data_IF_513271025707
#
_entry.id   IF_513271025707
#
_cell.length_a   1.000
_cell.length_b   1.000
_cell.length_c   1.000
_cell.angle_alpha   90.00
_cell.angle_beta   90.00
_cell.angle_gamma   90.00
#
_symmetry.space_group_name_H-M   'P 1'
#
loop_
_entity.id
_entity.type
_entity.pdbx_description
1 polymer ?
#
# COMPACT_ATOMS: atom_id res chain seq x y z
N UNK A 1 -30.37 45.68 -22.56
CA UNK A 1 -31.06 45.22 -22.64
C UNK A 1 -30.97 43.89 -23.19
N UNK A 2 -31.12 42.71 -23.24
CA UNK A 2 -31.84 41.58 -23.30
C UNK A 2 -31.34 40.36 -22.24
N UNK A 3 -32.58 39.92 -21.33
CA UNK A 3 -32.21 39.34 -20.47
C UNK A 3 -32.64 37.72 -20.95
N UNK A 4 -31.51 36.84 -20.86
CA UNK A 4 -31.92 35.72 -21.24
C UNK A 4 -32.45 34.71 -19.67
N UNK A 5 -33.48 34.55 -19.36
CA UNK A 5 -33.75 33.52 -18.48
C UNK A 5 -33.60 31.81 -19.21
N UNK A 6 -32.86 31.31 -18.01
CA UNK A 6 -33.12 30.04 -18.33
C UNK A 6 -33.66 29.07 -17.34
N UNK A 7 -34.82 27.86 -17.50
CA UNK A 7 -35.17 27.47 -16.56
C UNK A 7 -34.95 26.54 -15.79
N UNK A 8 -35.29 26.12 -14.69
CA UNK A 8 -34.91 24.66 -13.92
C UNK A 8 -35.96 23.81 -14.28
N UNK A 9 -35.47 22.41 -14.22
CA UNK A 9 -36.82 21.37 -14.47
C UNK A 9 -35.88 20.31 -13.66
N UNK A 10 -36.57 19.66 -12.93
CA UNK A 10 -36.20 18.60 -11.96
C UNK A 10 -36.61 17.42 -12.36
N UNK A 11 -35.90 16.50 -12.50
CA UNK A 11 -36.82 15.24 -12.68
C UNK A 11 -36.08 14.32 -11.72
N UNK A 12 -36.93 13.61 -10.74
CA UNK A 12 -36.89 12.67 -9.81
C UNK A 12 -37.54 11.60 -10.01
N UNK A 13 -36.46 10.85 -10.98
CA UNK A 13 -36.67 9.54 -11.06
C UNK A 13 -36.14 8.49 -9.76
N UNK A 14 -37.13 8.19 -8.69
CA UNK A 14 -36.91 7.39 -7.35
C UNK A 14 -37.70 5.92 -8.04
N UNK A 15 -36.67 5.31 -8.45
CA UNK A 15 -36.70 3.51 -8.36
C UNK A 15 -36.62 3.12 -6.91
N UNK A 16 -38.62 2.36 -6.74
CA UNK A 16 -38.38 1.84 -5.96
C UNK A 16 -37.98 0.34 -6.18
N UNK A 17 -36.42 -0.18 -5.14
CA UNK A 17 -36.49 -1.66 -5.43
C UNK A 17 -37.16 -2.28 -4.34
N UNK A 18 -38.16 -3.36 -4.41
CA UNK A 18 -38.86 -4.39 -3.55
C UNK A 18 -38.24 -5.22 -3.13
N UNK A 19 -37.94 -5.29 -2.29
CA UNK A 19 -37.35 -6.25 -1.52
C UNK A 19 -38.68 -7.60 -0.80
N UNK A 20 -38.35 -8.90 -1.73
CA UNK A 20 -39.41 -9.76 -1.17
C UNK A 20 -38.52 -11.22 -0.72
N UNK A 21 -38.97 -10.80 0.93
CA UNK A 21 -38.80 -11.59 2.17
C UNK A 21 -39.58 -12.71 1.58
N UNK A 22 -38.83 -14.15 1.50
CA UNK A 22 -39.54 -15.64 1.38
C UNK A 22 -38.90 -15.87 2.71
N UNK A 23 -40.30 -16.31 4.03
CA UNK A 23 -39.71 -17.10 4.95
C UNK A 23 -39.90 -19.20 4.68
N UNK A 24 -39.15 -19.84 5.79
CA UNK A 24 -39.43 -20.69 6.35
C UNK A 24 -39.72 -22.17 5.90
N UNK A 25 -38.80 -22.91 6.29
CA UNK A 25 -39.18 -24.45 6.50
C UNK A 25 -38.41 -25.02 8.00
N UNK A 26 -39.54 -24.98 8.76
CA UNK A 26 -38.87 -25.74 9.62
C UNK A 26 -38.79 -27.59 9.44
N UNK A 27 -38.27 -28.01 9.58
CA UNK A 27 -38.31 -29.67 9.35
C UNK A 27 -37.74 -30.28 10.88
N UNK A 28 -38.42 -31.02 11.77
CA UNK A 28 -38.36 -31.36 13.02
C UNK A 28 -37.28 -32.93 13.02
N UNK A 29 -36.76 -33.26 14.04
CA UNK A 29 -36.49 -34.51 15.20
C UNK A 29 -36.85 -35.83 14.57
N UNK A 30 -35.80 -36.55 14.19
CA UNK A 30 -35.86 -38.18 15.34
C UNK A 30 -34.58 -37.91 15.57
N UNK A 31 -34.99 -38.93 17.07
CA UNK A 31 -33.88 -39.17 18.13
C UNK A 31 -34.07 -40.60 18.09
N UNK A 32 -33.37 -41.24 17.79
CA UNK A 32 -33.61 -43.05 18.69
C UNK A 32 -32.09 -43.60 19.34
N UNK A 33 -31.99 -44.29 20.79
CA UNK A 33 -30.46 -44.46 20.87
C UNK A 33 -30.99 -46.03 20.66
N UNK A 34 -29.18 -46.49 21.22
CA UNK A 34 -29.13 -47.76 20.82
C UNK A 34 -28.07 -47.85 21.30
N UNK A 35 -27.45 -49.23 22.47
CA UNK A 35 -26.71 -49.62 22.83
C UNK A 35 -25.45 -50.48 21.82
N UNK A 36 -24.77 -50.84 22.73
CA UNK A 36 -23.65 -51.86 23.29
C UNK A 36 -22.76 -52.32 22.79
N UNK A 37 -21.46 -52.34 23.40
CA UNK A 37 -20.19 -52.98 23.39
C UNK A 37 -19.81 -53.98 22.07
N UNK A 38 -18.36 -54.04 21.90
CA UNK A 38 -17.59 -54.83 22.10
C UNK A 38 -16.29 -54.74 21.82
N UNK A 39 -15.19 -54.49 22.36
CA UNK A 39 -13.72 -54.82 22.07
C UNK A 39 -13.15 -56.07 21.97
N UNK A 40 -13.01 -56.69 21.20
CA UNK A 40 -11.64 -56.60 21.26
C UNK A 40 -10.17 -56.46 20.36
N UNK A 41 -9.17 -56.86 20.87
CA UNK A 41 -7.83 -57.08 20.48
C UNK A 41 -6.68 -56.62 19.12
N UNK A 42 -5.72 -56.18 20.02
CA UNK A 42 -4.49 -55.84 19.16
C UNK A 42 -4.06 -56.25 17.75
N UNK A 43 -4.18 -55.89 16.55
CA UNK A 43 -3.36 -56.41 15.60
C UNK A 43 -2.46 -54.91 15.41
N UNK A 44 -0.97 -56.07 15.85
CA UNK A 44 0.47 -54.91 15.16
C UNK A 44 0.08 -54.49 13.86
N UNK A 45 -0.01 -53.47 13.15
CA UNK A 45 0.17 -52.73 11.79
C UNK A 45 2.02 -52.43 11.54
N UNK A 46 2.42 -52.89 10.18
CA UNK A 46 4.12 -52.59 10.61
C UNK A 46 3.83 -50.65 10.03
N UNK A 47 4.47 -50.61 10.18
CA UNK A 47 5.17 -49.08 10.55
C UNK A 47 5.42 -48.77 9.02
N UNK A 48 4.17 -48.07 8.31
CA UNK A 48 4.54 -47.24 7.02
C UNK A 48 5.08 -45.39 6.69
N UNK A 49 6.66 -45.68 6.54
CA UNK A 49 7.45 -44.40 6.70
C UNK A 49 7.14 -43.71 5.65
N UNK A 50 6.16 -42.36 6.03
CA UNK A 50 5.55 -41.24 5.54
C UNK A 50 6.79 -40.51 5.28
N UNK A 51 7.04 -40.70 4.11
CA UNK A 51 7.90 -39.84 3.38
C UNK A 51 7.23 -38.80 3.76
N UNK A 52 7.69 -37.62 4.36
CA UNK A 52 7.25 -36.24 4.59
C UNK A 52 7.96 -35.37 3.25
N UNK A 53 7.02 -35.27 2.04
CA UNK A 53 7.54 -34.30 1.10
C UNK A 53 7.32 -33.21 1.56
N UNK A 54 8.75 -32.56 2.42
CA UNK A 54 8.84 -31.28 2.33
C UNK A 54 8.35 -30.55 0.90
N UNK A 55 6.99 -29.91 1.21
CA UNK A 55 6.22 -28.97 0.36
C UNK A 55 7.41 -27.87 0.61
N UNK A 56 8.14 -27.72 -0.14
CA UNK A 56 9.48 -26.27 -0.17
C UNK A 56 8.83 -25.26 -0.40
N UNK A 57 8.09 -24.26 0.68
CA UNK A 57 7.39 -23.40 0.49
C UNK A 57 8.54 -22.69 -0.37
N UNK A 58 8.49 -22.33 -1.43
CA UNK A 58 9.57 -21.58 -2.75
C UNK A 58 9.29 -19.54 -2.24
N UNK A 59 9.38 -19.78 -0.70
CA UNK A 59 9.77 -18.38 -0.87
C UNK A 59 10.63 -17.59 -1.78
N UNK A 60 9.53 -16.75 -2.81
CA UNK A 60 9.83 -16.03 -3.32
C UNK A 60 11.00 -14.92 -3.05
N UNK A 61 12.62 -14.85 -3.35
CA UNK A 61 13.06 -14.20 -2.59
C UNK A 61 13.34 -13.04 -3.38
N UNK A 62 12.28 -12.21 -2.61
CA UNK A 62 12.23 -10.25 -3.25
C UNK A 62 13.65 -9.96 -3.52
N UNK A 63 14.28 -9.42 -4.36
CA UNK A 63 15.20 -8.46 -5.00
C UNK A 63 15.22 -7.05 -4.09
N UNK A 64 16.46 -7.35 -3.53
CA UNK A 64 16.99 -5.93 -2.17
C UNK A 64 17.17 -5.11 -3.30
N UNK A 65 16.93 -4.22 -3.04
CA UNK A 65 17.08 -2.87 -4.20
C UNK A 65 17.61 -1.52 -2.90
N UNK A 66 18.89 -1.47 -3.52
CA UNK A 66 19.63 -0.47 -2.59
C UNK A 66 18.31 0.91 -3.40
N UNK A 67 18.31 2.20 -2.07
CA UNK A 67 17.63 3.27 -2.15
C UNK A 67 18.81 4.21 -1.80
N UNK A 68 18.69 5.33 -2.22
CA UNK A 68 19.37 6.47 -1.33
C UNK A 68 19.42 7.77 -1.60
N UNK A 69 19.74 9.00 -0.89
CA UNK A 69 19.52 10.01 -0.89
C UNK A 69 20.63 11.16 -1.01
N UNK A 70 20.73 11.99 -1.78
CA UNK A 70 21.93 13.20 -1.51
C UNK A 70 21.39 13.75 -0.63
N UNK A 71 20.56 13.95 -0.24
CA UNK A 71 20.11 15.00 1.03
C UNK A 71 20.86 14.53 1.90
N UNK A 72 20.54 12.95 2.60
CA UNK A 72 20.47 12.48 4.04
C UNK A 72 20.62 10.55 3.74
N UNK A 73 21.84 9.94 4.47
CA UNK A 73 22.36 9.08 4.56
C UNK A 73 21.48 8.41 5.36
N UNK A 74 20.91 7.08 5.72
CA UNK A 74 20.43 6.02 6.20
C UNK A 74 20.40 5.96 7.45
N UNK A 75 19.38 6.73 8.09
CA UNK A 75 19.25 6.86 9.61
C UNK A 75 19.41 8.19 9.96
N UNK A 76 19.87 8.62 8.96
CA UNK A 76 20.25 10.48 9.33
C UNK A 76 18.67 11.31 9.44
N UNK A 77 18.94 12.58 9.98
CA UNK A 77 18.08 13.73 9.90
C UNK A 77 17.81 13.86 8.75
N UNK A 78 16.81 14.09 8.20
CA UNK A 78 16.40 14.95 7.18
C UNK A 78 16.61 16.47 7.12
N UNK A 79 17.14 16.99 6.17
CA UNK A 79 17.43 18.52 6.00
C UNK A 79 15.82 19.32 6.17
N UNK A 80 15.69 20.23 6.60
CA UNK A 80 14.80 21.00 7.19
C UNK A 80 13.90 21.70 5.87
N UNK A 81 14.64 21.98 5.04
CA UNK A 81 14.57 22.46 3.43
C UNK A 81 13.16 21.15 2.54
N UNK A 82 13.53 19.72 3.35
CA UNK A 82 12.26 18.58 2.74
C UNK A 82 11.45 18.71 4.17
N UNK A 83 10.96 19.30 5.16
CA UNK A 83 9.72 19.17 6.11
C UNK A 83 9.15 20.23 6.10
N UNK A 84 8.06 20.12 7.26
CA UNK A 84 7.17 21.32 7.00
C UNK A 84 7.46 22.50 7.72
N UNK A 85 8.86 22.50 8.48
CA UNK A 85 9.34 23.66 9.03
C UNK A 85 10.20 24.46 8.22
N UNK A 86 10.69 24.06 6.52
CA UNK A 86 11.29 24.46 6.03
C UNK A 86 10.25 24.56 4.35
N UNK A 87 10.76 24.39 3.02
CA UNK A 87 10.00 24.58 1.71
C UNK A 87 9.14 23.36 1.36
N UNK A 88 9.14 22.26 2.53
CA UNK A 88 8.42 20.81 2.31
C UNK A 88 8.08 20.26 1.04
N UNK A 89 9.38 20.36 0.31
CA UNK A 89 9.61 19.56 -1.11
C UNK A 89 9.91 18.60 -0.70
N UNK A 90 9.81 17.57 -2.12
CA UNK A 90 10.34 16.09 -1.68
C UNK A 90 12.01 16.35 -1.80
N UNK A 91 12.80 15.11 -0.90
CA UNK A 91 14.08 15.04 -1.95
C UNK A 91 14.27 14.75 -2.71
N UNK A 92 15.44 14.47 -3.40
CA UNK A 92 16.02 13.73 -4.10
C UNK A 92 16.21 12.45 -4.17
N UNK A 93 15.93 11.46 -4.58
CA UNK A 93 15.77 9.94 -4.44
C UNK A 93 16.38 9.32 -5.25
N UNK A 94 17.64 8.31 -5.49
CA UNK A 94 17.84 7.45 -6.26
C UNK A 94 17.92 5.83 -6.24
N UNK A 95 18.04 4.94 -6.48
CA UNK A 95 17.85 3.58 -6.55
C UNK A 95 18.85 2.54 -7.83
N UNK A 96 19.26 1.84 -7.03
CA UNK A 96 19.75 0.57 -7.80
C UNK A 96 18.96 -0.28 -9.29
N UNK A 97 19.63 -1.35 -9.82
CA UNK A 97 19.36 -1.76 -10.89
C UNK A 97 18.46 -2.58 -9.69
N UNK A 98 17.32 -3.01 -10.84
CA UNK A 98 15.90 -3.73 -9.92
C UNK A 98 16.24 -5.04 -10.94
N UNK A 99 15.26 -6.07 -10.52
CA UNK A 99 15.04 -7.47 -11.57
C UNK A 99 14.76 -7.24 -13.01
N UNK A 100 15.41 -7.70 -13.99
CA UNK A 100 15.84 -7.35 -15.28
C UNK A 100 14.01 -7.20 -15.80
N UNK A 101 13.11 -8.01 -15.10
CA UNK A 101 11.62 -7.36 -15.89
C UNK A 101 10.78 -6.45 -15.22
N UNK A 102 11.17 -5.71 -14.08
CA UNK A 102 10.41 -4.41 -13.74
C UNK A 102 10.28 -3.45 -15.13
N UNK A 103 8.75 -2.90 -14.88
CA UNK A 103 7.87 -2.69 -16.11
C UNK A 103 7.26 -1.13 -15.09
N UNK A 104 7.42 -0.76 -13.94
CA UNK A 104 7.06 -0.11 -13.38
C UNK A 104 7.71 -0.16 -11.86
N UNK A 105 7.76 1.07 -11.07
CA UNK A 105 8.23 1.35 -9.62
C UNK A 105 6.47 2.12 -8.92
N UNK A 106 7.30 1.50 -7.66
CA UNK A 106 6.19 2.59 -6.97
C UNK A 106 7.21 2.83 -5.43
N UNK A 107 6.68 4.26 -4.95
CA UNK A 107 7.60 5.39 -3.87
C UNK A 107 6.56 5.28 -2.86
N UNK A 108 6.49 4.22 -1.61
CA UNK A 108 5.52 4.87 -0.43
C UNK A 108 6.65 5.76 0.87
N UNK A 109 5.98 6.82 1.22
CA UNK A 109 6.70 7.41 2.35
C UNK A 109 5.72 7.07 3.28
N UNK A 110 6.22 6.81 5.02
CA UNK A 110 4.87 6.83 5.28
C UNK A 110 6.01 7.37 7.08
N UNK A 111 5.27 7.45 7.98
CA UNK A 111 5.77 7.67 9.57
C UNK A 111 4.95 6.75 10.53
N UNK A 112 5.62 5.84 10.87
CA UNK A 112 5.36 4.42 11.94
C UNK A 112 5.26 5.36 13.18
N UNK A 113 5.56 6.43 13.37
CA UNK A 113 5.37 7.01 14.93
C UNK A 113 4.56 7.61 15.02
N UNK A 114 4.00 8.21 14.06
CA UNK A 114 2.77 9.48 13.88
C UNK A 114 1.52 8.77 15.36
N UNK A 115 1.05 9.68 16.25
CA UNK A 115 0.33 9.39 17.42
C UNK A 115 -1.10 8.32 17.59
N UNK A 116 -1.00 8.78 16.07
CA UNK A 116 -2.96 7.87 15.79
C UNK A 116 -3.03 6.97 15.08
N UNK A 117 -1.97 6.66 13.95
CA UNK A 117 -1.39 5.36 13.22
C UNK A 117 -0.62 5.91 12.21
N UNK A 118 -0.21 4.83 11.39
CA UNK A 118 1.12 5.16 10.12
C UNK A 118 0.59 6.13 9.01
N UNK A 119 1.41 7.41 9.10
CA UNK A 119 1.15 8.45 8.57
C UNK A 119 1.42 8.41 7.40
N UNK A 120 1.13 8.57 6.23
CA UNK A 120 1.33 8.74 5.23
C UNK A 120 1.56 9.79 4.23
N UNK A 121 3.12 10.18 4.05
CA UNK A 121 3.39 11.38 3.66
C UNK A 121 3.68 11.56 2.16
N UNK A 122 4.14 10.06 1.37
CA UNK A 122 3.74 10.31 -0.05
C UNK A 122 3.50 9.04 -0.63
N UNK A 123 2.77 9.15 -1.64
CA UNK A 123 2.15 7.82 -2.36
C UNK A 123 2.55 8.33 -3.62
N UNK A 124 3.35 7.58 -4.40
CA UNK A 124 3.56 7.61 -5.86
C UNK A 124 3.87 6.34 -6.78
N UNK A 125 3.06 6.04 -7.19
CA UNK A 125 2.95 4.94 -8.53
C UNK A 125 3.29 4.84 -9.72
N UNK A 126 2.95 4.06 -10.33
CA UNK A 126 3.64 3.75 -12.17
C UNK A 126 4.82 4.88 -12.52
N UNK A 127 5.91 5.16 -11.75
CA UNK A 127 6.76 5.14 -12.32
C UNK A 127 8.26 4.66 -13.13
N UNK A 128 8.24 4.88 -14.59
CA UNK A 128 8.40 4.32 -15.23
C UNK A 128 9.65 3.09 -15.34
N UNK A 129 9.90 1.91 -15.47
CA UNK A 129 10.44 0.68 -15.15
C UNK A 129 12.45 1.45 -15.54
N UNK A 130 12.09 2.22 -16.74
CA UNK A 130 13.72 2.36 -17.03
C UNK A 130 14.51 3.81 -15.81
N UNK A 131 13.79 4.51 -15.20
CA UNK A 131 13.16 5.63 -13.98
C UNK A 131 14.81 4.65 -12.87
N UNK A 132 15.31 5.63 -12.55
CA UNK A 132 16.92 5.55 -11.37
C UNK A 132 16.33 6.06 -10.24
N UNK A 133 15.93 7.48 -10.52
CA UNK A 133 15.90 8.89 -9.86
C UNK A 133 14.81 9.77 -9.90
N UNK A 134 14.81 10.39 -8.91
CA UNK A 134 13.54 11.01 -8.58
C UNK A 134 14.81 12.58 -8.21
N UNK A 135 14.31 13.59 -8.81
CA UNK A 135 14.85 14.77 -8.61
C UNK A 135 14.58 15.13 -7.00
N UNK A 136 14.97 16.47 -6.77
CA UNK A 136 13.84 17.30 -5.45
C UNK A 136 12.87 18.20 -5.99
N UNK A 137 11.83 18.28 -5.13
CA UNK A 137 10.44 19.14 -5.54
C UNK A 137 10.03 18.02 -6.76
N UNK A 138 9.79 16.94 -6.57
CA UNK A 138 8.23 16.85 -7.79
C UNK A 138 7.23 17.18 -7.55
N UNK A 139 6.62 17.41 -8.80
CA UNK A 139 5.44 18.11 -8.89
C UNK A 139 4.67 17.43 -8.34
N UNK A 140 3.36 18.10 -7.13
CA UNK A 140 2.76 17.31 -6.58
C UNK A 140 1.03 17.22 -7.80
N UNK A 141 1.31 17.29 -8.88
CA UNK A 141 0.21 17.35 -9.55
C UNK A 141 -0.19 16.21 -9.50
N UNK A 142 -1.48 15.35 -10.20
CA UNK A 142 -1.49 14.34 -9.95
C UNK A 142 -0.90 13.08 -10.89
N UNK A 143 -0.47 13.32 -12.48
CA UNK A 143 -0.18 12.78 -13.21
C UNK A 143 1.35 13.58 -13.32
N UNK A 144 2.66 13.04 -13.71
CA UNK A 144 4.01 13.65 -14.10
C UNK A 144 4.11 13.39 -15.29
N UNK A 145 4.77 14.41 -15.69
CA UNK A 145 5.22 14.58 -17.26
C UNK A 145 6.42 13.76 -17.71
N UNK A 146 7.07 13.03 -16.50
CA UNK A 146 7.80 12.02 -16.96
C UNK A 146 7.25 10.69 -16.88
N UNK A 147 6.49 10.70 -16.93
CA UNK A 147 5.56 9.35 -16.07
C UNK A 147 5.33 8.95 -14.44
N UNK A 148 4.31 8.32 -13.84
CA UNK A 148 4.02 8.09 -12.30
C UNK A 148 3.17 9.11 -12.11
N UNK A 149 1.99 8.39 -11.32
CA UNK A 149 0.85 8.87 -10.54
C UNK A 149 0.90 9.44 -8.92
N UNK A 150 0.85 10.90 -9.10
CA UNK A 150 0.61 11.06 -7.44
C UNK A 150 -0.75 10.85 -6.72
N UNK A 151 -0.44 9.14 -5.66
CA UNK A 151 -1.35 9.04 -4.70
C UNK A 151 -1.84 10.48 -3.86
N UNK A 152 -2.65 9.96 -3.04
CA UNK A 152 -3.49 10.77 -1.71
C UNK A 152 -2.37 10.53 -0.73
N UNK A 153 -1.74 11.64 -0.04
CA UNK A 153 -1.57 11.71 1.20
C UNK A 153 -2.29 11.66 2.22
N UNK A 154 -1.82 11.35 3.63
CA UNK A 154 -2.71 11.61 4.53
C UNK A 154 -3.14 13.10 5.15
N UNK A 155 -2.11 13.72 4.56
CA UNK A 155 -2.45 15.87 3.89
C UNK A 155 -4.13 15.70 3.55
N UNK A 156 -4.53 14.93 2.72
CA UNK A 156 -5.51 14.96 1.91
C UNK A 156 -5.23 15.27 1.09
N UNK A 157 -3.82 15.82 -0.19
CA UNK A 157 -3.43 16.22 -0.67
C UNK A 157 -2.46 15.33 -2.17
N UNK A 158 -2.53 15.71 -3.29
CA UNK A 158 -1.18 14.64 -4.10
C UNK A 158 0.17 15.08 -3.48
N UNK A 159 0.78 13.85 -3.83
CA UNK A 159 2.33 14.12 -3.45
C UNK A 159 2.90 14.17 -2.68
N UNK A 160 4.18 14.64 -2.29
CA UNK A 160 4.63 14.85 -0.98
C UNK A 160 4.41 15.87 -0.15
N UNK A 161 4.16 15.37 0.88
CA UNK A 161 4.22 16.38 2.12
C UNK A 161 5.15 15.78 3.34
N UNK A 162 6.12 16.67 3.64
CA UNK A 162 7.41 16.56 4.78
C UNK A 162 7.01 16.15 5.95
N UNK A 163 8.09 15.47 6.52
CA UNK A 163 8.14 15.33 7.59
C UNK A 163 7.23 16.89 8.65
N UNK A 164 6.74 16.35 9.63
CA UNK A 164 5.57 17.25 10.56
C UNK A 164 5.39 16.99 11.97
N UNK A 165 6.88 16.25 12.36
CA UNK A 165 5.79 15.41 14.08
C UNK A 165 6.01 16.89 15.25
N UNK A 166 4.84 15.93 16.16
CA UNK A 166 4.71 16.90 17.18
C UNK A 166 6.54 17.27 17.58
N UNK A 167 6.13 18.75 18.35
CA UNK A 167 7.56 18.95 19.24
C UNK A 167 7.89 17.78 20.27
N UNK A 168 9.71 17.83 19.51
CA UNK A 168 9.90 16.72 21.02
C UNK A 168 10.62 15.52 20.35
N UNK A 169 10.39 14.36 20.41
CA UNK A 169 11.00 13.05 20.31
C UNK A 169 11.26 12.73 18.44
N UNK A 170 11.97 12.75 17.98
CA UNK A 170 12.36 12.10 16.54
C UNK A 170 11.50 11.23 15.99
N UNK A 171 10.94 11.25 14.86
CA UNK A 171 9.98 10.61 14.43
C UNK A 171 11.07 9.80 13.08
N UNK A 172 10.49 8.40 12.22
CA UNK A 172 10.85 7.72 11.61
C UNK A 172 10.74 7.83 10.46
N UNK A 173 11.10 8.13 9.09
CA UNK A 173 10.03 8.25 7.72
C UNK A 173 11.12 7.55 7.09
N UNK A 174 10.10 6.49 6.39
CA UNK A 174 10.50 5.29 5.81
C UNK A 174 10.42 5.48 4.49
N UNK A 175 10.97 5.30 3.62
CA UNK A 175 10.65 5.74 1.52
C UNK A 175 10.93 4.25 0.89
N UNK A 176 9.73 3.78 0.89
CA UNK A 176 9.86 2.23 0.81
C UNK A 176 10.06 2.37 -0.64
N UNK A 177 10.33 1.66 -1.50
CA UNK A 177 10.39 1.55 -2.90
C UNK A 177 10.37 0.03 -3.41
N UNK A 178 9.51 0.28 -4.34
CA UNK A 178 8.55 -0.89 -4.84
C UNK A 178 9.07 -1.26 -6.62
N UNK A 179 9.55 -2.47 -6.92
CA UNK A 179 9.79 -2.73 -8.08
C UNK A 179 8.36 -3.55 -8.70
N UNK A 180 7.57 -3.30 -9.80
CA UNK A 180 6.66 -3.92 -10.31
C UNK A 180 7.05 -4.46 -11.52
N UNK A 181 6.35 -5.94 -11.81
CA UNK A 181 6.31 -6.15 -13.27
C UNK A 181 5.22 -5.67 -14.09
N UNK A 182 4.12 -4.98 -13.80
CA UNK A 182 3.56 -3.81 -14.56
C UNK A 182 2.92 -2.81 -14.03
N UNK A 183 2.49 -1.79 -14.65
CA UNK A 183 1.41 -0.81 -13.72
C UNK A 183 0.55 -1.45 -13.46
N UNK A 184 -0.17 -0.44 -12.32
CA UNK A 184 -1.21 -0.46 -11.22
C UNK A 184 -2.46 0.00 -12.71
N UNK A 185 -3.41 -0.12 -12.63
CA UNK A 185 -4.65 0.00 -12.95
C UNK A 185 -5.44 0.78 -11.67
N UNK A 186 -5.16 1.82 -11.64
CA UNK A 186 -5.75 2.68 -10.66
C UNK A 186 -4.93 4.65 -11.03
N UNK A 187 -6.19 5.48 -10.06
CA UNK A 187 -6.59 6.35 -10.79
C UNK A 187 -5.59 7.51 -10.34
N UNK A 188 -5.20 8.23 -11.02
CA UNK A 188 -4.08 9.61 -9.87
C UNK A 188 -5.16 9.49 -8.59
N UNK A 189 -4.53 10.24 -7.31
CA UNK A 189 -4.88 10.20 -6.25
C UNK A 189 -5.73 9.10 -5.58
N UNK A 190 -5.36 7.67 -5.87
CA UNK A 190 -5.04 6.48 -5.11
C UNK A 190 -4.52 6.66 -4.11
N UNK A 191 -5.48 6.15 -2.57
CA UNK A 191 -4.66 6.29 -1.05
C UNK A 191 -3.71 5.10 -1.21
N UNK A 192 -3.02 4.79 -0.17
CA UNK A 192 -1.72 4.06 0.07
C UNK A 192 -2.14 2.43 -0.27
N UNK A 193 -3.72 2.52 0.57
CA UNK A 193 -4.62 1.18 0.92
C UNK A 193 -4.64 0.41 -0.46
N UNK A 194 -5.05 1.21 -1.63
CA UNK A 194 -5.51 1.06 -3.10
C UNK A 194 -3.89 0.50 -3.65
N UNK A 195 -3.14 1.41 -3.54
CA UNK A 195 -1.89 1.17 -3.99
C UNK A 195 -1.51 -0.24 -3.42
N UNK A 196 -1.26 -0.32 -1.96
CA UNK A 196 -0.63 -1.97 -1.77
C UNK A 196 -1.41 -2.64 -2.13
N UNK A 197 -3.10 -3.12 -1.86
CA UNK A 197 -3.83 -4.42 -2.53
C UNK A 197 -3.44 -4.32 -4.17
N UNK A 198 -3.20 -3.01 -4.83
CA UNK A 198 -2.82 -3.33 -6.11
C UNK A 198 -1.49 -4.34 -6.36
N UNK A 199 -0.52 -3.49 -5.38
CA UNK A 199 0.38 -4.78 -5.34
C UNK A 199 1.07 -5.89 -5.43
N UNK A 200 -0.31 -6.32 -4.70
CA UNK A 200 -0.37 -7.61 -4.17
C UNK A 200 -0.56 -8.55 -5.81
N UNK A 201 1.31 -9.84 -5.44
CA UNK A 201 1.20 -10.45 -6.48
C UNK A 201 2.70 -9.79 -7.43
N UNK A 202 2.42 -8.64 -7.34
CA UNK A 202 2.82 -8.16 -8.93
C UNK A 202 4.73 -7.65 -8.29
N UNK A 203 4.91 -7.35 -6.69
CA UNK A 203 6.17 -6.93 -6.10
C UNK A 203 7.65 -8.06 -6.62
N UNK A 204 8.52 -7.74 -7.24
CA UNK A 204 9.36 -8.27 -7.63
C UNK A 204 10.68 -8.33 -6.91
N UNK A 205 10.70 -6.86 -6.07
CA UNK A 205 11.53 -6.64 -5.50
C UNK A 205 11.35 -5.19 -4.59
N UNK A 206 12.22 -5.01 -3.67
CA UNK A 206 11.77 -3.97 -2.32
C UNK A 206 12.87 -2.96 -2.21
N UNK A 207 13.33 -1.88 -1.40
CA UNK A 207 14.29 -1.24 -1.25
C UNK A 207 13.65 0.13 -0.11
N UNK A 208 14.15 0.37 0.89
CA UNK A 208 14.15 1.27 1.87
C UNK A 208 15.09 2.01 1.86
N UNK A 209 14.67 3.12 2.08
CA UNK A 209 15.55 4.26 3.01
C UNK A 209 15.29 5.00 4.06
N UNK A 210 15.68 5.08 5.17
CA UNK A 210 15.43 5.58 6.82
C UNK A 210 15.78 6.91 6.72
N UNK A 211 14.63 7.57 7.20
CA UNK A 211 15.16 9.26 7.52
C UNK A 211 14.71 9.24 8.89
N UNK A 212 15.25 10.35 9.70
CA UNK A 212 14.75 10.80 10.78
C UNK A 212 14.67 12.45 10.90
N UNK A 213 13.56 12.69 11.83
CA UNK A 213 13.23 14.50 11.95
C UNK A 213 12.60 14.63 13.38
N UNK A 214 13.05 15.88 13.77
CA UNK A 214 12.38 16.14 15.14
C UNK A 214 12.14 17.46 14.67
N UNK A 215 11.23 18.01 14.86
CA UNK A 215 10.67 19.88 15.26
C UNK A 215 11.34 20.69 15.90
N UNK A 216 12.05 21.27 16.53
CA UNK A 216 12.70 22.25 17.40
C UNK A 216 11.74 22.92 18.31
N UNK A 217 11.92 23.58 19.19
CA UNK A 217 10.88 24.78 20.14
C UNK A 217 11.66 25.72 19.50
#
# INVERSE_FOLDING_TARGET
>A
MVAGRFKEENDLGMTRVTIRIAAACLVSLAWLPGCAKKEPAAAKEPAAEQTHASAGSQESTMMAIEIESSAFMQGATIPEMYTCDGKDVSPPIKWGEGPGNVRAWALIVDDPDAPSKTWVHWVLFNIPGSTRSLSASVPTTGDLPEGGRQGKNDFGKPGYGGPCPPVGKPHRYFFRLYALDGPLDLPAGATRDQVDRAMEGHVLGRGELLGTYARRQ
#
